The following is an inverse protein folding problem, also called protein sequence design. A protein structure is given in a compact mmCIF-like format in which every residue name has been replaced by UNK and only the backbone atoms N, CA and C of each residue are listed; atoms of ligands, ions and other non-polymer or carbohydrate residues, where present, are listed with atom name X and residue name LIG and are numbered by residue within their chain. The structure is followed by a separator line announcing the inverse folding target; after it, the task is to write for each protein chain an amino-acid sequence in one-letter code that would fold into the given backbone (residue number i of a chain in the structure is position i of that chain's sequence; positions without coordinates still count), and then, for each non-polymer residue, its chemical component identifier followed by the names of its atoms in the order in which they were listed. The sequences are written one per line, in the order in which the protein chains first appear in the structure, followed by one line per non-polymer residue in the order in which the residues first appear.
data_IF_747850247205
#
_entry.id   IF_747850247205
#
_cell.length_a   1.000
_cell.length_b   1.000
_cell.length_c   1.000
_cell.angle_alpha   90.00
_cell.angle_beta   90.00
_cell.angle_gamma   90.00
#
_symmetry.space_group_name_H-M   'P 1'
#
loop_
_entity.id
_entity.type
_entity.pdbx_description
1 polymer ?
#
# COMPACT_ATOMS: atom_id res chain seq x y z
N UNK A 1 12.15 10.40 -2.51
CA UNK A 1 11.57 10.61 -1.07
C UNK A 1 11.97 12.13 -0.94
N UNK A 2 13.19 12.75 -1.89
CA UNK A 2 13.20 13.85 -1.12
C UNK A 2 12.70 15.42 -1.63
N UNK A 3 11.76 15.51 -2.52
CA UNK A 3 10.96 16.28 -3.24
C UNK A 3 10.67 17.61 -2.42
N UNK A 4 10.81 17.48 -0.96
CA UNK A 4 10.12 18.65 0.31
C UNK A 4 11.21 18.45 1.19
N UNK A 5 12.12 17.90 1.18
CA UNK A 5 13.21 17.91 1.76
C UNK A 5 13.54 16.78 3.00
N UNK A 6 14.67 15.90 3.15
CA UNK A 6 14.49 14.91 4.37
C UNK A 6 13.56 14.88 5.55
N UNK A 7 13.88 16.44 6.42
CA UNK A 7 13.43 16.20 7.35
C UNK A 7 11.64 16.44 7.67
N UNK A 8 10.87 16.73 6.53
CA UNK A 8 9.71 16.67 6.69
C UNK A 8 9.14 15.17 5.94
N UNK A 9 10.03 14.81 5.03
CA UNK A 9 9.56 13.03 4.61
C UNK A 9 10.00 11.89 5.98
N UNK A 10 10.74 12.25 6.74
CA UNK A 10 10.62 11.49 7.71
C UNK A 10 10.02 11.43 9.16
N UNK A 11 10.16 12.43 9.23
CA UNK A 11 8.97 13.25 10.83
C UNK A 11 7.73 13.16 10.64
N UNK A 12 7.02 13.06 9.20
CA UNK A 12 5.67 12.93 8.91
C UNK A 12 5.54 11.52 8.23
N UNK A 13 6.41 10.89 8.19
CA UNK A 13 5.61 9.52 7.24
C UNK A 13 6.57 8.46 7.74
N UNK A 14 8.21 8.51 8.30
CA UNK A 14 8.77 7.42 8.92
C UNK A 14 8.62 6.96 10.02
N UNK A 15 8.77 8.16 10.86
CA UNK A 15 8.68 8.09 12.01
C UNK A 15 7.13 7.35 12.39
N UNK A 16 6.37 8.20 12.05
CA UNK A 16 5.22 7.81 12.57
C UNK A 16 4.74 6.38 12.05
N UNK A 17 5.44 6.41 10.97
CA UNK A 17 4.70 4.18 10.72
C UNK A 17 5.87 3.60 11.43
N UNK A 18 7.12 3.55 11.83
CA UNK A 18 7.98 2.46 12.46
C UNK A 18 7.41 3.23 14.24
N UNK A 19 6.72 4.28 14.33
CA UNK A 19 6.23 3.90 16.06
C UNK A 19 4.91 3.50 15.86
N UNK A 20 4.34 2.78 14.63
CA UNK A 20 2.78 2.23 14.28
C UNK A 20 3.15 0.84 14.61
N UNK A 21 4.05 0.58 14.12
CA UNK A 21 4.39 -0.84 14.22
C UNK A 21 4.98 -1.07 15.55
N UNK A 22 5.75 -0.50 16.27
CA UNK A 22 6.14 -0.58 17.70
C UNK A 22 4.96 -0.83 18.66
N UNK A 23 4.27 0.27 18.66
CA UNK A 23 2.91 0.42 19.32
C UNK A 23 2.01 -0.52 19.06
N UNK A 24 1.55 -1.13 17.79
CA UNK A 24 1.45 -2.30 17.28
C UNK A 24 1.08 -3.60 18.38
N UNK A 25 3.08 -3.37 18.42
CA UNK A 25 3.40 -5.09 19.28
C UNK A 25 2.68 -4.86 20.13
N UNK A 26 2.00 -4.65 20.88
CA UNK A 26 1.26 -5.60 22.27
C UNK A 26 -0.37 -6.00 21.69
N UNK A 27 -0.40 -5.78 21.08
CA UNK A 27 -1.58 -6.38 19.95
C UNK A 27 -0.86 -8.24 19.24
N UNK A 28 0.38 -7.48 18.71
CA UNK A 28 0.60 -8.91 17.90
C UNK A 28 1.55 -10.19 19.12
N UNK A 29 1.37 -9.79 20.24
CA UNK A 29 1.70 -10.79 21.35
C UNK A 29 0.74 -11.53 21.59
N UNK A 30 -0.40 -10.54 21.77
CA UNK A 30 -1.55 -11.21 22.49
C UNK A 30 -2.21 -12.14 21.03
N UNK A 31 -2.17 -11.90 20.18
CA UNK A 31 -2.31 -12.61 18.83
C UNK A 31 -1.86 -13.81 18.86
N UNK A 32 -0.19 -14.01 19.08
CA UNK A 32 0.84 -15.19 19.35
C UNK A 32 0.37 -16.06 20.45
N UNK A 33 -0.61 -15.81 21.40
CA UNK A 33 -0.83 -15.92 22.65
C UNK A 33 0.36 -15.45 23.75
N UNK A 34 0.80 -14.70 23.69
CA UNK A 34 2.41 -14.19 24.43
C UNK A 34 1.37 -13.07 25.48
N UNK A 35 2.03 -12.82 26.71
CA UNK A 35 1.91 -11.85 27.18
C UNK A 35 2.48 -10.36 26.78
N UNK A 36 1.88 -9.71 27.12
CA UNK A 36 2.26 -7.87 27.02
C UNK A 36 3.33 -7.49 27.67
N UNK A 37 4.16 -7.13 26.65
CA UNK A 37 5.86 -7.13 27.58
C UNK A 37 5.93 -5.69 27.86
N UNK A 38 6.01 -5.38 29.53
CA UNK A 38 5.53 -3.85 30.19
C UNK A 38 6.39 -3.26 29.80
N UNK A 39 8.23 -3.60 29.43
CA UNK A 39 8.72 -2.77 29.30
C UNK A 39 8.11 -1.89 27.18
N UNK A 40 7.95 -2.94 26.36
CA UNK A 40 7.61 -2.31 25.31
C UNK A 40 6.01 -1.54 25.48
N UNK A 41 5.24 -1.53 26.47
CA UNK A 41 3.74 -1.48 26.56
C UNK A 41 3.67 0.28 27.24
N UNK A 42 5.24 0.53 27.64
CA UNK A 42 5.20 1.86 28.58
C UNK A 42 6.34 2.80 27.55
N UNK A 43 6.74 2.08 26.63
CA UNK A 43 7.24 3.10 25.62
C UNK A 43 6.80 3.15 25.04
N UNK A 44 5.48 2.49 24.03
CA UNK A 44 4.68 2.25 23.13
C UNK A 44 3.31 4.17 24.01
N UNK A 45 3.47 3.74 25.09
CA UNK A 45 2.31 5.50 25.21
C UNK A 45 2.68 6.67 24.42
N UNK A 46 4.44 7.14 24.73
CA UNK A 46 4.43 8.29 24.27
C UNK A 46 4.69 7.91 22.44
N UNK A 47 5.15 6.98 22.40
CA UNK A 47 4.85 6.83 20.97
C UNK A 47 3.87 6.71 20.53
N UNK A 48 2.74 6.70 21.05
CA UNK A 48 1.88 6.94 20.04
C UNK A 48 0.78 8.05 20.20
N UNK A 49 1.70 9.15 20.90
CA UNK A 49 1.14 10.55 21.28
C UNK A 49 2.10 10.93 19.65
N UNK A 50 2.78 10.45 19.31
CA UNK A 50 3.65 10.94 18.07
C UNK A 50 3.12 10.67 16.82
N UNK A 51 2.73 9.08 17.02
CA UNK A 51 1.84 9.22 15.81
C UNK A 51 0.92 9.52 15.41
N UNK A 52 0.01 9.31 16.42
CA UNK A 52 -1.34 9.68 16.07
C UNK A 52 -1.90 11.15 15.71
N UNK A 53 -0.48 12.28 15.83
CA UNK A 53 -0.42 13.69 15.09
C UNK A 53 -0.40 13.25 13.70
N UNK A 54 0.13 12.14 12.74
CA UNK A 54 -0.51 12.08 11.64
C UNK A 54 -1.79 11.24 10.81
N UNK A 55 -2.44 12.17 10.50
CA UNK A 55 -3.84 11.62 10.25
C UNK A 55 -3.97 9.94 9.33
N UNK A 56 -4.00 10.46 8.51
CA UNK A 56 -3.14 9.57 7.53
C UNK A 56 -2.70 7.77 8.27
N UNK A 57 -1.53 8.00 9.04
CA UNK A 57 -1.21 6.68 9.90
C UNK A 57 -1.87 6.54 11.32
N UNK A 58 -2.64 7.67 11.72
CA UNK A 58 -3.03 7.65 13.23
C UNK A 58 -4.76 6.41 12.62
N UNK A 59 -5.38 7.13 11.58
CA UNK A 59 -6.97 6.42 10.30
C UNK A 59 -6.35 4.87 10.33
N UNK A 60 -5.54 4.71 9.60
CA UNK A 60 -4.85 3.32 9.73
C UNK A 60 -4.88 2.36 10.96
N UNK A 61 -4.10 3.01 11.85
CA UNK A 61 -3.49 2.43 13.39
C UNK A 61 -5.20 2.27 13.97
N UNK A 62 -5.74 2.86 14.16
CA UNK A 62 -6.97 2.87 14.73
C UNK A 62 -8.03 1.81 14.19
N UNK A 63 -8.07 1.81 12.65
CA UNK A 63 -8.66 0.56 11.88
C UNK A 63 -8.29 -0.86 12.58
N UNK A 64 -6.96 -0.78 12.07
CA UNK A 64 -6.58 -2.02 12.63
C UNK A 64 -6.28 -2.19 13.47
N UNK A 65 -5.97 -1.82 14.52
CA UNK A 65 -6.29 -2.05 16.24
C UNK A 65 -7.52 -2.13 16.50
N UNK A 66 -8.58 -1.52 15.93
CA UNK A 66 -9.86 -2.18 16.38
C UNK A 66 -10.49 -3.28 15.76
N UNK A 67 -9.99 -3.64 14.57
CA UNK A 67 -10.17 -4.86 14.18
C UNK A 67 -9.42 -5.71 14.53
N UNK A 68 -8.69 -5.95 15.26
CA UNK A 68 -7.49 -6.85 15.90
C UNK A 68 -8.40 -6.77 17.45
N UNK A 69 -9.05 -5.80 18.24
CA UNK A 69 -9.24 -5.99 19.71
C UNK A 69 -10.89 -6.93 19.18
N UNK A 70 -11.56 -6.23 18.06
CA UNK A 70 -12.73 -6.79 18.39
C UNK A 70 -12.61 -8.59 17.89
N UNK A 71 -11.42 -8.55 17.36
CA UNK A 71 -11.21 -10.60 17.43
C UNK A 71 -10.81 -11.06 18.06
N UNK A 72 -9.64 -10.18 18.93
CA UNK A 72 -9.54 -10.83 20.31
C UNK A 72 -10.75 -11.14 21.45
N UNK A 73 -11.69 -9.80 21.14
CA UNK A 73 -13.24 -10.29 22.04
C UNK A 73 -14.05 -11.18 21.98
N UNK A 74 -13.84 -11.44 20.82
CA UNK A 74 -14.49 -12.63 20.39
C UNK A 74 -13.81 -13.68 20.57
N UNK A 75 -12.65 -13.81 20.70
CA UNK A 75 -12.07 -15.24 21.36
C UNK A 75 -11.46 -15.43 22.65
N UNK A 76 -12.23 -14.18 23.81
CA UNK A 76 -11.70 -14.14 24.82
C UNK A 76 -10.84 -14.01 25.24
N UNK A 77 -9.80 -13.68 24.18
CA UNK A 77 -8.38 -12.97 24.58
C UNK A 77 -8.12 -12.04 24.55
N UNK A 78 -8.88 -10.85 24.86
CA UNK A 78 -8.91 -10.08 24.60
C UNK A 78 -7.96 -8.74 26.50
N UNK A 79 -7.44 -8.16 25.78
CA UNK A 79 -6.92 -7.37 27.63
C UNK A 79 -6.83 -5.74 27.93
N UNK A 80 -7.58 -5.58 28.58
CA UNK A 80 -7.92 -4.50 28.67
C UNK A 80 -7.33 -3.28 28.80
N UNK A 81 -6.06 -3.48 29.19
CA UNK A 81 -4.89 -2.55 28.67
C UNK A 81 -4.59 -1.73 26.97
N UNK A 82 -4.94 -2.82 26.57
CA UNK A 82 -4.74 -2.09 25.38
C UNK A 82 -6.08 -1.43 24.69
N UNK A 83 -7.13 -1.35 25.53
CA UNK A 83 -8.16 -0.05 24.97
C UNK A 83 -7.57 1.44 25.35
N UNK A 84 -6.61 1.61 26.18
CA UNK A 84 -5.62 2.60 25.94
C UNK A 84 -5.22 3.33 24.83
N UNK A 85 -4.47 2.25 24.14
CA UNK A 85 -4.22 2.54 22.23
C UNK A 85 -5.15 3.47 21.62
N UNK A 86 -6.19 2.03 21.25
CA UNK A 86 -7.42 2.53 20.71
C UNK A 86 -8.16 4.01 21.27
N UNK A 87 -8.67 3.84 22.86
CA UNK A 87 -8.81 5.34 23.35
C UNK A 87 -8.46 6.46 22.85
N UNK A 88 -6.75 6.25 23.16
CA UNK A 88 -5.71 7.75 22.72
C UNK A 88 -6.07 8.02 20.89
N UNK A 89 -5.61 7.00 20.55
CA UNK A 89 -5.94 7.07 19.06
C UNK A 89 -7.29 7.83 18.01
N UNK A 90 -8.51 7.27 18.92
CA UNK A 90 -9.40 7.72 18.81
C UNK A 90 -10.05 9.42 19.23
N UNK A 91 -9.40 9.70 20.24
CA UNK A 91 -9.70 10.80 20.52
C UNK A 91 -8.67 12.06 19.79
N UNK A 92 -7.58 11.89 19.49
CA UNK A 92 -6.79 11.88 18.03
C UNK A 92 -7.20 12.43 16.91
N UNK A 93 -8.07 11.44 16.81
CA UNK A 93 -8.42 11.12 15.29
C UNK A 93 -10.25 12.37 15.15
N UNK A 94 -10.67 12.58 16.67
CA UNK A 94 -12.00 13.31 16.47
C UNK A 94 -11.37 14.82 16.51
N UNK A 95 -9.98 14.91 17.19
CA UNK A 95 -9.60 16.13 17.15
C UNK A 95 -9.33 16.48 16.37
N UNK A 96 -8.94 15.96 15.36
CA UNK A 96 -7.78 16.01 13.87
C UNK A 96 -9.13 16.63 12.81
N UNK A 97 -10.30 15.98 13.48
CA UNK A 97 -11.45 16.41 12.09
C UNK A 97 -11.79 17.26 12.48
N UNK A 98 -11.89 17.98 14.05
CA UNK A 98 -13.22 18.67 14.39
C UNK A 98 -12.40 20.10 14.61
N UNK A 99 -11.47 20.12 14.02
CA UNK A 99 -10.25 21.47 14.51
C UNK A 99 -10.75 22.29 12.75
N UNK A 100 -11.15 23.65 13.75
CA UNK A 100 -11.26 24.31 12.54
C UNK A 100 -10.34 24.51 11.22
N UNK A 101 -9.02 24.66 11.76
CA UNK A 101 -7.72 25.04 10.72
C UNK A 101 -7.93 24.17 9.81
N UNK A 102 -7.92 23.36 10.04
CA UNK A 102 -8.00 21.95 8.71
C UNK A 102 -8.81 22.51 7.40
N UNK A 103 -10.31 23.30 7.82
CA UNK A 103 -11.26 23.84 7.09
C UNK A 103 -10.48 25.28 5.62
N UNK A 104 -10.28 25.83 6.94
CA UNK A 104 -9.15 26.89 6.37
C UNK A 104 -8.18 26.35 5.68
N UNK A 105 -7.38 25.58 5.99
CA UNK A 105 -6.38 25.06 5.35
C UNK A 105 -6.25 23.83 3.77
N UNK A 106 -7.64 23.79 4.36
CA UNK A 106 -7.91 22.87 2.32
C UNK A 106 -8.67 24.13 1.62
N UNK A 107 -8.88 24.63 1.96
CA UNK A 107 -9.39 26.05 1.51
C UNK A 107 -8.46 27.01 0.69
N UNK A 108 -7.30 26.73 1.32
CA UNK A 108 -6.03 27.40 0.56
C UNK A 108 -5.12 26.61 0.15
N UNK A 109 -5.32 25.09 -0.21
CA UNK A 109 -5.03 24.36 -1.02
C UNK A 109 -5.80 23.86 -2.01
N UNK A 110 -6.73 24.45 -1.81
CA UNK A 110 -7.12 23.83 -3.24
C UNK A 110 -6.96 25.33 -3.95
N UNK A 111 -7.16 26.56 -3.52
CA UNK A 111 -6.17 27.50 -4.64
C UNK A 111 -5.15 27.37 -5.06
N UNK A 112 -4.17 26.53 -4.32
CA UNK A 112 -2.57 26.73 -4.27
C UNK A 112 -2.56 25.41 -5.24
N UNK A 113 -2.90 24.50 -4.84
CA UNK A 113 -2.77 23.12 -5.56
C UNK A 113 -3.67 22.67 -6.88
N UNK A 114 -4.68 22.29 -6.36
CA UNK A 114 -6.07 22.14 -7.17
C UNK A 114 -7.42 23.01 -7.40
N UNK A 115 -7.20 23.66 -7.81
CA UNK A 115 -8.24 24.54 -8.41
C UNK A 115 -9.72 23.98 -8.45
N UNK A 116 -9.29 22.91 -9.64
CA UNK A 116 -10.50 22.10 -9.97
C UNK A 116 -11.62 21.17 -8.91
N UNK A 117 -10.57 20.86 -7.72
CA UNK A 117 -11.28 20.09 -6.86
C UNK A 117 -12.34 20.41 -5.99
N UNK A 118 -12.39 21.78 -6.03
CA UNK A 118 -13.59 22.39 -5.82
C UNK A 118 -15.48 21.92 -6.00
N UNK A 119 -14.73 21.62 -7.20
CA UNK A 119 -15.81 20.99 -7.94
C UNK A 119 -16.48 19.38 -7.86
N UNK A 120 -15.48 19.05 -7.39
CA UNK A 120 -15.55 17.19 -7.09
C UNK A 120 -16.61 16.90 -6.24
N UNK A 121 -17.17 16.25 -6.59
CA UNK A 121 -18.52 15.19 -5.69
C UNK A 121 -17.48 13.75 -5.19
N UNK A 122 -18.45 13.09 -4.33
CA UNK A 122 -17.98 12.20 -3.71
C UNK A 122 -17.30 11.29 -4.47
N UNK A 123 -17.72 10.95 -5.35
CA UNK A 123 -17.73 9.66 -6.35
C UNK A 123 -16.23 10.04 -7.54
N UNK A 124 -16.26 11.42 -7.63
CA UNK A 124 -14.82 12.02 -8.42
C UNK A 124 -13.71 12.16 -7.74
N UNK A 125 -14.09 12.15 -6.24
CA UNK A 125 -12.83 12.34 -4.76
C UNK A 125 -12.40 10.60 -5.15
N UNK A 126 -13.20 9.71 -4.96
CA UNK A 126 -13.15 8.19 -4.50
C UNK A 126 -12.43 7.60 -6.56
N UNK A 127 -12.68 8.09 -7.29
CA UNK A 127 -11.88 8.14 -8.36
C UNK A 127 -10.66 8.35 -8.58
N UNK A 128 -10.31 9.81 -7.90
CA UNK A 128 -9.01 10.12 -7.95
C UNK A 128 -8.53 9.15 -6.84
N UNK A 129 -8.93 8.94 -5.52
CA UNK A 129 -8.17 8.22 -4.62
C UNK A 129 -7.50 6.32 -5.39
N UNK A 130 -8.66 6.03 -5.89
CA UNK A 130 -8.35 4.50 -6.99
C UNK A 130 -7.74 4.86 -7.61
N UNK A 131 -7.91 5.87 -8.63
CA UNK A 131 -6.78 6.21 -9.81
C UNK A 131 -5.28 6.44 -9.23
N UNK A 132 -5.02 7.54 -8.22
CA UNK A 132 -3.51 7.63 -7.43
C UNK A 132 -3.21 6.28 -6.94
N UNK A 133 -3.84 5.50 -6.85
CA UNK A 133 -3.26 3.96 -6.59
C UNK A 133 -2.86 3.29 -7.75
N UNK A 134 -4.08 2.96 -8.44
CA UNK A 134 -4.01 1.92 -9.78
C UNK A 134 -2.66 2.51 -11.06
N UNK A 135 -2.79 3.31 -11.18
CA UNK A 135 -1.57 3.96 -12.18
C UNK A 135 -0.38 3.87 -11.67
N UNK A 136 0.00 4.19 -10.36
CA UNK A 136 1.95 3.89 -10.48
C UNK A 136 2.07 2.54 -9.85
N UNK A 137 0.79 1.54 -9.60
CA UNK A 137 1.72 -0.04 -8.77
C UNK A 137 0.61 -0.63 -9.82
N UNK A 138 0.21 -0.82 -10.65
CA UNK A 138 -0.61 -1.52 -12.07
C UNK A 138 0.24 -1.27 -13.11
N UNK A 139 0.37 0.06 -13.77
CA UNK A 139 0.22 0.62 -14.79
C UNK A 139 1.81 1.65 -15.12
N UNK A 140 2.31 1.48 -13.58
CA UNK A 140 3.70 2.29 -13.99
C UNK A 140 4.80 1.07 -13.31
N UNK A 141 6.01 2.58 -13.76
CA UNK A 141 7.14 1.21 -13.44
C UNK A 141 7.75 0.87 -12.10
N UNK A 142 6.80 0.14 -11.25
CA UNK A 142 7.18 -0.44 -9.58
C UNK A 142 8.00 -1.68 -9.48
N UNK A 143 9.01 -1.66 -9.22
CA UNK A 143 9.54 -2.76 -8.67
C UNK A 143 8.79 -3.57 -7.77
N UNK A 144 8.82 -3.01 -6.60
CA UNK A 144 8.37 -3.72 -5.24
C UNK A 144 6.97 -4.36 -5.41
N UNK A 145 5.81 -3.82 -6.64
CA UNK A 145 4.59 -4.26 -6.84
C UNK A 145 4.98 -5.76 -7.79
N UNK A 146 5.58 -5.58 -8.82
CA UNK A 146 6.28 -6.12 -9.63
C UNK A 146 6.59 -7.58 -8.87
N UNK A 147 7.46 -7.23 -8.13
CA UNK A 147 7.76 -8.53 -7.45
C UNK A 147 6.88 -9.25 -6.34
N UNK A 148 6.31 -8.70 -5.52
CA UNK A 148 4.93 -8.95 -4.92
C UNK A 148 4.12 -9.74 -5.86
N UNK A 149 3.41 -9.25 -7.27
CA UNK A 149 2.63 -10.12 -7.99
C UNK A 149 3.49 -11.79 -8.37
N UNK A 150 4.90 -11.47 -8.80
CA UNK A 150 5.21 -12.52 -9.46
C UNK A 150 5.62 -13.64 -7.82
N UNK A 151 6.12 -13.06 -6.57
CA UNK A 151 5.71 -14.08 -5.46
C UNK A 151 4.50 -15.05 -5.54
N UNK A 152 3.34 -14.26 -5.22
CA UNK A 152 1.98 -14.11 -5.38
C UNK A 152 1.40 -15.29 -6.40
N UNK A 153 1.98 -15.02 -7.53
CA UNK A 153 1.64 -16.02 -8.94
C UNK A 153 2.66 -17.19 -8.73
N UNK A 154 4.04 -17.07 -8.20
CA UNK A 154 4.81 -18.34 -8.04
C UNK A 154 3.92 -19.26 -6.78
N UNK A 155 3.45 -18.56 -5.43
CA UNK A 155 2.94 -19.13 -4.41
C UNK A 155 1.94 -19.71 -5.16
N UNK A 156 1.22 -19.18 -6.05
CA UNK A 156 -0.47 -19.55 -5.79
C UNK A 156 0.24 -21.03 -6.84
N UNK A 157 0.83 -20.80 -7.85
CA UNK A 157 1.47 -21.94 -9.31
C UNK A 157 1.37 -23.34 -8.31
N UNK A 158 2.36 -23.05 -7.15
CA UNK A 158 2.94 -24.81 -6.10
C UNK A 158 2.14 -24.95 -5.45
N UNK A 159 1.11 -23.77 -5.11
CA UNK A 159 0.07 -24.54 -3.73
C UNK A 159 -1.03 -24.79 -4.45
N UNK A 160 -1.54 -24.31 -5.20
CA UNK A 160 -2.70 -24.41 -6.07
C UNK A 160 -3.20 -25.10 -6.86
N UNK A 161 -3.57 -26.02 -7.11
CA UNK A 161 -4.25 -26.79 -8.02
C UNK A 161 -4.95 -26.65 -9.16
N UNK A 162 -6.05 -25.67 -8.67
CA UNK A 162 -7.03 -24.51 -9.29
C UNK A 162 -6.29 -23.91 -10.61
N UNK A 163 -6.82 -24.30 -11.77
CA UNK A 163 -5.95 -23.48 -13.14
C UNK A 163 -6.40 -21.90 -12.82
N UNK A 164 -8.05 -22.31 -12.58
CA UNK A 164 -8.58 -20.39 -12.60
C UNK A 164 -7.70 -19.80 -11.81
N UNK A 165 -7.50 -20.21 -10.39
CA UNK A 165 -6.51 -19.33 -9.61
C UNK A 165 -5.30 -19.03 -9.82
N UNK A 166 -4.61 -19.49 -10.56
CA UNK A 166 -3.19 -19.58 -11.43
C UNK A 166 -3.48 -18.49 -12.50
N UNK A 167 -4.38 -18.51 -13.57
CA UNK A 167 -4.60 -17.47 -14.15
C UNK A 167 -5.04 -16.36 -13.62
N UNK A 168 -6.17 -16.33 -12.73
CA UNK A 168 -6.12 -15.15 -11.77
C UNK A 168 -4.91 -14.48 -10.89
N UNK A 169 -4.06 -14.79 -10.33
CA UNK A 169 -2.95 -14.39 -10.14
C UNK A 169 -1.97 -13.89 -11.09
N UNK A 170 -1.86 -14.91 -12.34
CA UNK A 170 -0.88 -14.84 -13.49
C UNK A 170 -1.47 -13.58 -13.90
N UNK A 171 -2.52 -12.73 -14.19
CA UNK A 171 -3.00 -11.39 -14.84
C UNK A 171 -2.32 -10.54 -14.50
N UNK A 172 -2.31 -9.80 -13.10
CA UNK A 172 -2.04 -9.03 -12.94
C UNK A 172 -0.51 -9.00 -12.40
N UNK A 173 0.47 -10.06 -12.71
CA UNK A 173 1.89 -10.19 -12.89
C UNK A 173 2.67 -9.63 -14.44
N UNK A 174 1.60 -10.72 -15.37
CA UNK A 174 1.87 -10.67 -16.79
C UNK A 174 1.51 -9.33 -17.27
N UNK A 175 0.37 -8.56 -16.77
CA UNK A 175 0.20 -7.17 -17.12
C UNK A 175 1.11 -6.24 -16.92
N UNK A 176 1.98 -6.32 -15.58
CA UNK A 176 2.92 -5.41 -15.09
C UNK A 176 4.27 -5.35 -15.49
N UNK A 177 4.34 -6.88 -15.98
CA UNK A 177 5.80 -7.77 -16.54
C UNK A 177 5.13 -6.69 -18.03
N UNK A 178 4.42 -6.85 -18.72
CA UNK A 178 4.55 -5.90 -20.14
C UNK A 178 4.77 -4.80 -20.07
N UNK A 179 4.12 -4.16 -19.26
CA UNK A 179 3.96 -2.40 -18.77
C UNK A 179 5.60 -2.54 -18.75
N UNK A 180 6.62 -3.16 -17.81
CA UNK A 180 7.40 -2.89 -17.30
C UNK A 180 8.42 -3.12 -18.57
N UNK A 181 8.03 -4.36 -20.05
CA UNK A 181 8.86 -4.19 -20.85
C UNK A 181 8.80 -3.07 -21.92
N UNK A 182 7.64 -2.79 -21.88
CA UNK A 182 6.69 -1.68 -22.95
C UNK A 182 7.78 -0.25 -22.59
N UNK A 183 7.69 -0.29 -20.76
CA UNK A 183 8.16 1.07 -21.01
C UNK A 183 9.89 1.41 -21.12
N UNK A 184 10.39 0.06 -21.00
CA UNK A 184 12.22 0.10 -20.65
C UNK A 184 12.45 -0.14 -22.07
N UNK A 185 11.73 -0.21 -22.77
CA UNK A 185 11.86 -0.67 -24.65
C UNK A 185 11.73 0.63 -24.98
N UNK A 186 12.96 1.78 -25.77
CA UNK A 186 12.64 2.53 -26.11
C UNK A 186 11.97 2.74 -27.49
N UNK A 187 11.08 3.88 -27.54
CA UNK A 187 10.17 3.77 -28.82
C UNK A 187 10.75 3.26 -30.71
N UNK A 188 12.54 3.17 -30.19
CA UNK A 188 12.97 2.71 -31.29
C UNK A 188 12.80 1.21 -31.39
N UNK A 189 12.66 0.29 -30.19
CA UNK A 189 11.89 -0.79 -30.62
C UNK A 189 11.12 -1.40 -31.30
N UNK A 190 9.73 -0.26 -31.10
CA UNK A 190 8.27 -0.46 -31.68
C UNK A 190 8.05 -0.12 -33.41
N UNK A 191 9.26 0.74 -33.52
CA UNK A 191 9.38 1.49 -34.86
C UNK A 191 9.28 0.56 -35.95
N UNK A 192 8.26 0.08 -36.42
CA UNK A 192 8.60 -0.67 -37.76
C UNK A 192 7.58 0.53 -38.64
N UNK A 193 8.35 0.66 -39.66
CA UNK A 193 8.30 2.09 -40.29
C UNK A 193 6.34 1.81 -40.83
N UNK A 194 5.63 2.68 -40.96
CA UNK A 194 4.04 3.12 -41.23
C UNK A 194 2.86 2.00 -40.16
N UNK A 195 3.32 1.43 -39.33
CA UNK A 195 2.04 0.66 -38.35
C UNK A 195 2.27 2.05 -37.19
N UNK A 196 0.49 2.16 -37.26
CA UNK A 196 0.01 2.73 -36.10
C UNK A 196 -0.44 2.12 -35.06
N UNK A 197 0.12 1.03 -34.96
CA UNK A 197 0.99 -0.02 -33.80
C UNK A 197 1.29 0.45 -32.67
N UNK A 198 2.65 1.14 -32.75
CA UNK A 198 3.14 2.20 -31.73
C UNK A 198 2.26 2.61 -30.82
N UNK A 199 0.92 3.36 -30.61
CA UNK A 199 -0.08 4.03 -30.34
C UNK A 199 -0.58 2.79 -29.19
N UNK A 200 -0.62 1.60 -29.51
CA UNK A 200 -1.34 0.95 -27.84
C UNK A 200 -0.31 1.44 -26.67
N UNK A 201 1.08 1.38 -26.81
CA UNK A 201 2.03 1.28 -25.76
C UNK A 201 2.36 2.87 -25.83
N UNK A 202 1.65 3.45 -25.78
CA UNK A 202 2.03 5.13 -26.17
C UNK A 202 1.76 5.51 -24.74
N UNK A 203 2.65 6.05 -23.79
CA UNK A 203 2.45 6.20 -22.21
C UNK A 203 1.22 7.66 -22.41
N UNK A 204 0.94 8.25 -23.61
CA UNK A 204 0.16 9.11 -23.63
C UNK A 204 -1.14 8.54 -23.60
N UNK A 205 -1.49 7.53 -23.81
CA UNK A 205 -3.33 7.22 -23.95
C UNK A 205 -3.28 6.56 -22.61
N UNK A 206 -2.39 5.72 -21.83
CA UNK A 206 -2.81 5.61 -20.18
C UNK A 206 -3.06 6.65 -19.37
N UNK A 207 -2.01 7.72 -19.98
CA UNK A 207 -1.86 8.89 -19.50
C UNK A 207 -3.04 9.95 -19.73
N UNK A 208 -3.92 9.77 -20.48
CA UNK A 208 -5.06 10.17 -21.07
C UNK A 208 -5.95 9.63 -20.37
N UNK A 209 -6.08 8.22 -20.08
CA UNK A 209 -7.27 7.61 -19.17
C UNK A 209 -6.78 8.27 -17.67
N UNK A 210 -5.91 8.15 -17.11
CA UNK A 210 -4.85 8.59 -15.72
C UNK A 210 -4.53 9.91 -16.00
N UNK A 211 -5.26 10.98 -15.36
CA UNK A 211 -5.15 11.94 -15.62
C UNK A 211 -4.89 12.60 -14.05
N UNK A 212 -4.52 14.02 -14.07
CA UNK A 212 -4.64 14.71 -12.51
C UNK A 212 -5.75 14.85 -11.95
N UNK A 213 -6.98 14.53 -12.62
CA UNK A 213 -8.36 14.62 -12.15
C UNK A 213 -8.95 13.29 -11.99
N UNK A 214 -7.92 12.66 -11.64
CA UNK A 214 -8.27 10.71 -11.89
C UNK A 214 -8.88 10.18 -13.24
N UNK A 215 -9.95 9.38 -13.36
CA UNK A 215 -10.17 8.72 -15.04
C UNK A 215 -11.62 10.20 -15.92
N UNK A 216 -11.81 10.36 -14.60
CA UNK A 216 -12.68 11.61 -15.13
C UNK A 216 -13.98 11.00 -15.17
N UNK A 217 -14.00 10.08 -14.07
CA UNK A 217 -16.00 8.99 -13.92
C UNK A 217 -17.09 9.86 -14.33
N UNK A 218 -17.03 9.26 -15.20
CA UNK A 218 -18.52 9.51 -15.91
C UNK A 218 -19.44 8.80 -16.60
N UNK A 219 -20.68 8.72 -16.05
CA UNK A 219 -21.58 7.41 -16.25
C UNK A 219 -21.95 7.63 -17.79
N UNK A 220 -21.69 8.28 -18.76
CA UNK A 220 -21.69 8.23 -19.85
C UNK A 220 -20.32 8.02 -21.13
N UNK A 221 -19.45 7.56 -20.28
CA UNK A 221 -18.08 8.00 -21.33
C UNK A 221 -17.62 5.94 -20.81
N UNK A 222 -18.41 5.33 -21.22
CA UNK A 222 -17.72 3.69 -20.96
C UNK A 222 -16.27 3.66 -20.79
N UNK A 223 -15.25 4.32 -21.41
CA UNK A 223 -13.74 4.31 -21.27
C UNK A 223 -12.94 4.83 -20.18
N UNK A 224 -14.17 5.63 -18.92
CA UNK A 224 -13.59 6.43 -17.68
C UNK A 224 -13.58 5.19 -16.62
N UNK A 225 -14.77 4.72 -16.38
CA UNK A 225 -15.04 3.63 -15.12
C UNK A 225 -14.90 2.43 -15.56
N UNK A 226 -14.51 2.10 -17.19
CA UNK A 226 -13.67 0.73 -17.29
C UNK A 226 -12.13 0.45 -16.94
N UNK A 227 -11.26 1.88 -16.58
CA UNK A 227 -9.92 1.85 -16.20
C UNK A 227 -10.11 1.37 -14.39
N UNK A 228 -10.93 2.66 -14.03
CA UNK A 228 -11.27 2.02 -12.42
C UNK A 228 -11.78 0.67 -12.16
N UNK A 229 -12.32 -0.10 -12.74
CA UNK A 229 -12.80 -0.99 -12.68
C UNK A 229 -11.96 -2.07 -12.84
N UNK A 230 -10.81 -1.88 -14.15
CA UNK A 230 -9.64 -2.30 -14.29
C UNK A 230 -9.08 -2.81 -12.92
N UNK A 231 -8.24 -2.04 -12.30
CA UNK A 231 -7.68 -1.49 -11.08
C UNK A 231 -8.36 -2.33 -10.23
N UNK A 232 -9.66 -2.48 -9.77
CA UNK A 232 -10.44 -2.80 -8.84
C UNK A 232 -10.25 -4.51 -9.29
N UNK A 233 -10.24 -4.68 -10.41
CA UNK A 233 -10.12 -6.44 -10.91
C UNK A 233 -8.85 -6.62 -9.98
N UNK A 234 -8.09 -6.06 -10.78
CA UNK A 234 -6.23 -5.91 -10.24
C UNK A 234 -6.12 -6.15 -8.65
N UNK A 235 -6.87 -5.64 -8.01
CA UNK A 235 -6.78 -5.63 -6.39
C UNK A 235 -7.28 -6.60 -5.94
N UNK A 236 -8.24 -6.86 -6.61
CA UNK A 236 -9.07 -8.28 -5.90
C UNK A 236 -8.48 -9.49 -6.64
N UNK A 237 -7.96 -9.04 -7.66
CA UNK A 237 -7.00 -10.87 -8.02
C UNK A 237 -5.66 -10.81 -6.93
N UNK A 238 -5.17 -9.90 -6.81
CA UNK A 238 -3.95 -9.77 -5.67
C UNK A 238 -4.57 -9.71 -4.14
N UNK A 239 -5.28 -9.85 -3.56
CA UNK A 239 -6.55 -10.00 -2.45
C UNK A 239 -6.42 -11.90 -2.76
N UNK A 240 -7.11 -11.89 -3.71
CA UNK A 240 -7.58 -13.43 -3.60
C UNK A 240 -6.29 -14.03 -3.68
N UNK A 241 -5.37 -13.75 -4.77
CA UNK A 241 -3.64 -14.41 -4.39
C UNK A 241 -3.40 -14.53 -3.23
N UNK A 242 -3.15 -14.22 -2.59
CA UNK A 242 -2.33 -13.66 -0.97
C UNK A 242 -3.38 -14.35 -0.08
N UNK A 243 -5.22 -14.42 -0.20
CA UNK A 243 -5.89 -15.43 0.57
C UNK A 243 -5.44 -16.76 0.26
N UNK A 244 -5.32 -17.41 -1.01
CA UNK A 244 -4.90 -18.59 -1.58
C UNK A 244 -3.48 -18.75 -1.00
N UNK A 245 -2.58 -18.10 -1.04
CA UNK A 245 -1.01 -18.43 -1.61
C UNK A 245 -0.70 -19.16 0.49
N UNK A 246 -0.89 -18.86 1.24
CA UNK A 246 -0.48 -19.15 2.73
C UNK A 246 -1.60 -19.86 3.26
N UNK A 247 -0.56 -21.14 4.04
CA UNK A 247 -1.30 -22.20 4.51
C UNK A 247 -2.06 -21.66 5.82
N UNK A 248 -1.73 -21.17 6.73
CA UNK A 248 -1.89 -20.77 7.80
C UNK A 248 -3.20 -19.69 7.47
N UNK A 249 -4.57 -19.74 7.46
CA UNK A 249 -5.14 -18.77 6.98
C UNK A 249 -5.79 -17.35 8.17
N UNK A 250 -4.95 -17.11 9.23
CA UNK A 250 -5.02 -16.40 9.98
C UNK A 250 -4.16 -15.49 9.74
N UNK A 251 -2.71 -15.99 9.01
CA UNK A 251 -2.09 -15.07 8.73
C UNK A 251 -2.57 -14.76 6.95
N UNK A 252 -3.32 -15.48 6.07
CA UNK A 252 -3.42 -15.14 5.17
C UNK A 252 -4.25 -14.11 5.57
N UNK A 253 -5.41 -13.86 6.44
CA UNK A 253 -6.59 -12.86 6.44
C UNK A 253 -6.10 -11.76 7.14
N UNK A 254 -4.91 -11.70 8.35
CA UNK A 254 -4.14 -10.48 8.42
C UNK A 254 -3.70 -9.85 7.20
N UNK A 255 -3.08 -11.03 6.16
CA UNK A 255 -2.16 -10.05 4.94
C UNK A 255 -3.26 -9.75 4.26
N UNK A 256 -4.27 -9.75 3.91
CA UNK A 256 -5.48 -9.29 2.85
C UNK A 256 -5.86 -7.90 3.77
N UNK A 257 -5.78 -7.87 5.20
CA UNK A 257 -6.67 -6.74 6.09
C UNK A 257 -5.60 -5.63 6.09
N UNK A 258 -3.72 -6.17 5.85
CA UNK A 258 -2.85 -5.39 5.82
C UNK A 258 -3.16 -4.51 4.17
N UNK A 259 -3.05 -5.83 3.12
CA UNK A 259 -3.05 -4.90 2.05
C UNK A 259 -4.56 -4.12 1.74
N UNK A 260 -5.54 -4.71 2.02
CA UNK A 260 -6.76 -3.66 2.35
C UNK A 260 -6.30 -2.35 2.64
N UNK A 261 -5.93 -2.18 3.98
CA UNK A 261 -5.44 -0.80 4.74
C UNK A 261 -4.39 -0.08 3.75
N UNK A 262 -3.33 -0.68 3.07
CA UNK A 262 -2.63 -0.19 2.27
C UNK A 262 -2.95 0.52 1.55
N UNK A 263 -4.36 -0.39 0.53
CA UNK A 263 -5.08 0.60 -0.60
C UNK A 263 -5.74 1.69 0.12
N UNK A 264 -6.80 1.40 1.04
CA UNK A 264 -7.15 2.49 1.68
C UNK A 264 -6.58 3.78 2.21
N UNK A 265 -5.06 3.59 2.39
CA UNK A 265 -4.69 4.59 3.26
C UNK A 265 -3.94 5.44 2.20
N UNK A 266 -4.13 4.86 1.05
CA UNK A 266 -4.17 6.10 -0.45
C UNK A 266 -4.92 6.23 -0.56
N UNK A 267 -6.25 5.34 -0.87
CA UNK A 267 -7.58 5.86 -0.90
C UNK A 267 -8.20 7.38 -0.41
N UNK A 268 -7.97 7.71 0.70
CA UNK A 268 -7.76 8.91 1.72
C UNK A 268 -7.24 9.91 1.25
N UNK A 269 -6.29 9.79 0.37
CA UNK A 269 -5.51 10.67 -0.11
C UNK A 269 -6.89 11.80 -1.27
N UNK A 270 -7.14 10.82 -1.98
CA UNK A 270 -8.48 11.46 -2.84
C UNK A 270 -9.57 12.23 -2.21
N UNK A 271 -9.71 12.40 -0.75
CA UNK A 271 -10.46 12.97 -0.46
C UNK A 271 -9.56 14.73 0.01
N UNK A 272 -8.45 14.52 -0.35
CA UNK A 272 -7.21 15.79 0.19
C UNK A 272 -7.28 16.69 -1.17
N UNK A 273 -7.03 17.95 -1.45
CA UNK A 273 -6.43 18.65 -2.68
C UNK A 273 -5.20 18.70 -3.21
N UNK A 274 -4.41 17.69 -2.21
CA UNK A 274 -3.11 17.96 -2.05
C UNK A 274 -2.40 16.42 -2.92
N UNK A 275 -3.78 15.60 -3.18
CA UNK A 275 -3.38 14.32 -3.60
C UNK A 275 -1.88 14.30 -4.59
N UNK A 276 -1.72 15.28 -5.01
CA UNK A 276 -0.45 14.90 -6.10
C UNK A 276 0.34 15.74 -5.40
N UNK A 277 0.16 17.14 -5.28
CA UNK A 277 1.56 17.84 -4.30
C UNK A 277 2.18 17.38 -3.54
N UNK A 278 1.88 16.48 -2.70
CA UNK A 278 2.24 15.79 -1.98
C UNK A 278 2.84 14.07 -2.43
N UNK A 279 3.21 14.14 -3.28
CA UNK A 279 4.12 13.05 -4.17
C UNK A 279 4.44 11.74 -3.54
N UNK A 280 5.62 11.36 -3.76
CA UNK A 280 6.39 10.18 -3.28
C UNK A 280 5.60 9.46 -1.34
N UNK A 281 5.60 10.55 -1.13
CA UNK A 281 5.35 10.53 0.60
C UNK A 281 4.51 10.13 0.93
N UNK A 282 3.01 10.38 0.45
CA UNK A 282 2.03 9.14 0.67
C UNK A 282 2.07 8.23 0.81
N UNK A 283 2.67 7.67 -0.23
CA UNK A 283 2.58 6.39 -0.15
C UNK A 283 3.48 5.63 0.46
N UNK A 284 4.26 6.02 1.31
CA UNK A 284 5.27 5.51 2.46
C UNK A 284 4.41 4.45 3.04
N UNK A 285 2.97 4.47 3.90
CA UNK A 285 2.44 2.96 4.05
C UNK A 285 2.17 2.11 3.42
N UNK A 286 2.16 2.24 2.44
CA UNK A 286 1.47 1.41 1.58
C UNK A 286 2.72 0.67 0.70
N UNK A 287 4.20 1.18 0.83
CA UNK A 287 5.03 0.95 0.53
C UNK A 287 5.96 -0.26 1.67
N UNK A 288 5.32 0.19 2.92
CA UNK A 288 5.96 -0.54 4.14
C UNK A 288 4.69 -2.14 4.30
N UNK A 289 3.53 -1.84 4.01
CA UNK A 289 2.72 -2.97 3.70
C UNK A 289 3.03 -3.96 2.97
N UNK A 290 3.17 -3.41 1.26
CA UNK A 290 3.94 -4.37 0.60
C UNK A 290 5.30 -5.01 0.77
N UNK A 291 6.23 -4.36 1.51
CA UNK A 291 7.52 -4.82 2.21
C UNK A 291 7.41 -5.88 3.17
N UNK A 292 6.28 -5.86 4.04
CA UNK A 292 5.91 -6.87 4.87
C UNK A 292 5.38 -8.35 4.39
N UNK A 293 4.48 -7.74 3.15
CA UNK A 293 3.76 -9.08 2.16
C UNK A 293 5.09 -9.57 1.57
N UNK A 294 6.10 -8.92 0.95
CA UNK A 294 7.01 -9.64 -0.18
C UNK A 294 7.50 -10.72 1.04
N UNK A 295 7.84 -9.95 2.24
CA UNK A 295 9.27 -10.84 3.28
C UNK A 295 7.96 -12.23 3.53
N UNK A 296 6.76 -11.80 4.16
CA UNK A 296 5.68 -12.87 4.34
C UNK A 296 5.69 -13.83 3.02
N UNK A 297 5.78 -13.30 1.86
CA UNK A 297 5.48 -14.39 0.92
C UNK A 297 6.95 -15.16 0.43
N UNK A 298 8.09 -14.36 0.93
CA UNK A 298 9.39 -15.22 0.91
C UNK A 298 9.29 -16.54 1.29
N UNK A 299 8.97 -15.75 3.33
CA UNK A 299 9.17 -16.83 4.15
C UNK A 299 7.88 -18.02 3.61
N UNK A 300 7.20 -17.92 3.44
CA UNK A 300 5.56 -18.58 2.64
C UNK A 300 6.90 -19.73 1.51
N UNK A 301 7.67 -18.83 1.03
CA UNK A 301 7.90 -20.03 -0.38
C UNK A 301 9.19 -20.83 0.69
N UNK A 302 9.51 -20.12 1.36
CA UNK A 302 11.06 -21.23 1.85
C UNK A 302 10.61 -22.66 2.55
N UNK A 303 9.56 -22.43 3.19
CA UNK A 303 8.64 -23.60 4.20
C UNK A 303 8.79 -24.94 2.77
N UNK A 304 9.08 -24.51 1.64
CA UNK A 304 8.44 -25.89 0.60
C UNK A 304 10.26 -25.87 -0.25
N UNK A 305 11.24 -25.41 0.58
CA UNK A 305 12.16 -25.20 0.08
C UNK A 305 13.40 -26.27 0.99
N UNK A 306 14.48 -26.80 0.23
CA UNK A 306 15.75 -27.20 1.14
C UNK A 306 16.64 -26.91 1.78
N UNK A 307 17.32 -26.63 3.14
CA UNK A 307 17.98 -25.94 3.93
C UNK A 307 19.07 -25.26 3.03
N UNK A 308 19.55 -25.70 2.19
CA UNK A 308 21.02 -25.53 1.79
C UNK A 308 20.28 -24.34 0.79
N UNK A 309 18.76 -24.04 -0.05
CA UNK A 309 18.21 -23.05 -0.78
C UNK A 309 18.09 -22.19 0.26
N UNK A 310 17.44 -22.47 1.33
CA UNK A 310 17.45 -21.23 2.39
C UNK A 310 17.88 -20.38 2.52
N UNK A 311 19.20 -20.83 3.00
CA UNK A 311 20.67 -20.71 3.41
C UNK A 311 20.73 -19.58 2.66
N UNK A 312 21.18 -19.85 1.01
CA UNK A 312 21.51 -18.88 0.04
C UNK A 312 20.57 -18.14 0.17
N UNK A 313 18.95 -18.38 0.18
CA UNK A 313 18.17 -17.12 -0.51
C UNK A 313 18.32 -16.11 0.74
N UNK A 314 18.27 -16.74 2.37
CA UNK A 314 18.66 -15.44 3.05
C UNK A 314 20.06 -14.61 3.20
N UNK A 315 21.15 -15.61 2.66
CA UNK A 315 22.55 -14.72 2.26
C UNK A 315 22.46 -13.88 1.61
N UNK A 316 21.81 -14.17 0.27
CA UNK A 316 21.46 -13.21 -0.23
C UNK A 316 20.61 -12.14 -0.34
N UNK A 317 19.54 -12.01 0.16
CA UNK A 317 18.72 -11.15 1.22
C UNK A 317 19.26 -10.03 1.84
N UNK A 318 20.40 -10.50 2.48
CA UNK A 318 21.17 -10.04 3.66
C UNK A 318 22.19 -8.98 2.78
N UNK A 319 22.99 -9.50 1.87
CA UNK A 319 23.89 -8.93 0.69
C UNK A 319 22.76 -7.82 0.33
N UNK A 320 22.06 -7.94 -0.65
CA UNK A 320 21.10 -7.00 -1.43
C UNK A 320 20.59 -5.62 -0.01
N UNK A 321 20.32 -6.51 1.36
CA UNK A 321 20.35 -5.09 2.28
C UNK A 321 21.52 -4.49 2.48
N UNK A 322 22.46 -4.61 2.12
CA UNK A 322 23.66 -4.28 2.85
C UNK A 322 24.17 -3.42 1.62
N UNK A 323 24.34 -4.09 0.35
CA UNK A 323 24.53 -3.33 -0.72
C UNK A 323 23.32 -2.10 -1.17
N UNK A 324 21.92 -1.99 -0.63
CA UNK A 324 21.02 -1.22 -0.73
C UNK A 324 21.24 0.09 0.39
N UNK A 325 21.68 -0.76 1.57
CA UNK A 325 21.94 0.56 2.56
C UNK A 325 23.71 1.40 2.12
N UNK A 326 24.62 0.58 1.35
CA UNK A 326 25.70 1.02 1.02
C UNK A 326 25.30 2.08 0.04
N UNK A 327 25.02 1.83 -1.10
CA UNK A 327 24.09 2.43 -2.30
C UNK A 327 23.66 3.55 -1.62
N UNK A 328 22.86 3.78 -0.63
CA UNK A 328 22.05 4.77 -0.08
C UNK A 328 22.93 5.71 0.70
N UNK A 329 23.93 5.20 1.46
CA UNK A 329 24.99 6.36 2.10
C UNK A 329 25.73 7.03 1.25
N UNK A 330 26.03 6.00 0.41
CA UNK A 330 27.62 6.62 -0.68
C UNK A 330 26.60 7.82 -1.71
N UNK A 331 25.30 7.66 -2.49
CA UNK A 331 24.40 8.00 -2.97
C UNK A 331 24.13 9.33 -2.41
N UNK A 332 24.68 9.75 -0.98
CA UNK A 332 24.27 11.23 -0.68
C UNK A 332 25.59 11.85 -0.40
#
# INVERSE_FOLDING_TARGET
MGETGWRATTLNYQWPVAFSLLTFYPFFQLLRGEEINRKIYWVSIPLLIFLTNQEQVNACFFVLTSIVSLYLIVNGRYNYKLSVFSIISLAELIFSLTTPGNALRAAHEINKWFPEYKNFNFLNKLDLGISSFGKPFFLDMNILFLLLFFLIFLLTYRKCQNYYVRILTALPFFLNLIIYFGNTMGQSFTYVNGNKRAMIWSSSNLNNLFTELGTKLSLFYPGTWIATLVVLALLLCLIVGIYLSFDNKKTSIFLVILMIMGFCSRLIMGFSPTVWASGMRTYYILYVVIAILVLMAVKELMKSMSVQKNEFMQFGLTVLGICTFIITVINR
#
